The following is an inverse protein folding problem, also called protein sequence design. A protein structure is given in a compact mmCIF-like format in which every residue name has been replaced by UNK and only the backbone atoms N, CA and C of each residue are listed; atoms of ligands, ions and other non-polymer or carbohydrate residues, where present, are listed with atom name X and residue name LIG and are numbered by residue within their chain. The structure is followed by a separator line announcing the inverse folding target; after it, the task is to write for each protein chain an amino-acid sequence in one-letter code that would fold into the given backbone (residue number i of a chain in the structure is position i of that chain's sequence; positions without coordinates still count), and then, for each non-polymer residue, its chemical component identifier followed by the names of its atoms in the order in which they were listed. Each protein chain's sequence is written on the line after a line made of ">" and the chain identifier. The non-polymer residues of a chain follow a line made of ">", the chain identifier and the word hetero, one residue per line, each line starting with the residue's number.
data_IF_082643427102
#
_entry.id   IF_082643427102
#
_cell.length_a   1.000
_cell.length_b   1.000
_cell.length_c   1.000
_cell.angle_alpha   90.00
_cell.angle_beta   90.00
_cell.angle_gamma   90.00
#
_symmetry.space_group_name_H-M   'P 1'
#
loop_
_entity.id
_entity.type
_entity.pdbx_description
1 polymer ?
#
# COMPACT_ATOMS: atom_id res chain seq x y z
N UNK A 1 31.25 -7.79 5.65
CA UNK A 1 29.98 -8.10 5.31
C UNK A 1 28.98 -8.87 6.61
N UNK A 2 27.36 -8.12 6.51
CA UNK A 2 27.00 -8.31 7.73
C UNK A 2 26.40 -9.91 7.78
N UNK A 3 26.34 -10.31 7.17
CA UNK A 3 25.42 -11.52 7.17
C UNK A 3 26.97 -12.77 7.58
N UNK A 4 28.02 -12.37 7.96
CA UNK A 4 29.55 -13.35 8.19
C UNK A 4 29.03 -14.16 6.84
N UNK A 5 29.87 -15.13 7.64
CA UNK A 5 29.63 -16.29 6.08
C UNK A 5 29.20 -16.69 5.31
N UNK A 6 27.99 -16.11 5.09
CA UNK A 6 26.47 -16.05 3.55
C UNK A 6 27.25 -14.85 3.11
N UNK A 7 27.75 -15.26 1.75
CA UNK A 7 28.48 -14.29 0.69
C UNK A 7 27.29 -14.86 -0.60
N UNK A 8 27.06 -16.20 -0.36
CA UNK A 8 26.14 -16.55 -1.65
C UNK A 8 24.61 -17.27 -1.60
N UNK A 9 23.86 -16.09 -1.95
CA UNK A 9 22.56 -15.80 -1.84
C UNK A 9 21.45 -16.54 -3.26
N UNK A 10 20.85 -17.73 -3.07
CA UNK A 10 20.00 -18.36 -4.39
C UNK A 10 18.29 -17.74 -4.00
N UNK A 11 17.80 -17.52 -5.04
CA UNK A 11 16.65 -16.77 -5.03
C UNK A 11 15.42 -17.97 -5.92
N UNK A 12 14.51 -18.29 -5.06
CA UNK A 12 13.78 -19.16 -6.12
C UNK A 12 12.33 -18.63 -6.62
N UNK A 13 11.80 -18.14 -7.85
CA UNK A 13 10.93 -17.06 -8.10
C UNK A 13 11.97 -15.88 -8.39
N UNK A 14 12.66 -15.54 -8.69
CA UNK A 14 13.51 -14.49 -8.60
C UNK A 14 12.78 -13.42 -9.49
N UNK A 15 12.23 -13.87 -10.90
CA UNK A 15 11.50 -12.70 -11.83
C UNK A 15 10.05 -12.04 -10.69
N UNK A 16 9.96 -12.35 -9.73
CA UNK A 16 8.83 -12.17 -8.60
C UNK A 16 9.05 -10.50 -8.49
N UNK A 17 8.25 -10.14 -8.43
CA UNK A 17 8.16 -8.59 -8.25
C UNK A 17 8.83 -7.87 -7.17
N UNK A 18 8.71 -8.84 -5.74
CA UNK A 18 9.26 -8.72 -4.74
C UNK A 18 10.74 -9.31 -4.48
N UNK A 19 10.74 -10.09 -5.39
CA UNK A 19 12.06 -10.89 -5.30
C UNK A 19 13.21 -10.12 -5.85
N UNK A 20 12.98 -9.75 -7.05
CA UNK A 20 14.01 -9.41 -7.91
C UNK A 20 14.59 -8.14 -7.61
N UNK A 21 13.58 -7.39 -6.48
CA UNK A 21 14.24 -6.09 -6.08
C UNK A 21 14.93 -6.32 -4.65
N UNK A 22 14.84 -7.48 -3.97
CA UNK A 22 15.69 -8.05 -2.65
C UNK A 22 17.21 -8.64 -3.46
N UNK A 23 16.94 -9.13 -4.18
CA UNK A 23 18.38 -9.55 -5.00
C UNK A 23 18.95 -8.55 -5.77
N UNK A 24 18.48 -7.92 -6.49
CA UNK A 24 19.35 -6.34 -6.59
C UNK A 24 19.83 -5.82 -5.97
N UNK A 25 19.48 -5.48 -4.89
CA UNK A 25 19.57 -4.50 -3.73
C UNK A 25 21.04 -4.84 -2.80
N UNK A 26 20.96 -6.82 -2.90
CA UNK A 26 21.94 -7.53 -2.01
C UNK A 26 22.92 -7.88 -3.29
N UNK A 27 22.57 -7.79 -4.43
CA UNK A 27 23.75 -7.64 -5.24
C UNK A 27 24.80 -6.22 -5.83
N UNK A 28 24.04 -5.51 -5.04
CA UNK A 28 24.70 -4.08 -5.51
C UNK A 28 25.31 -3.80 -3.87
N UNK A 29 24.81 -4.48 -2.94
CA UNK A 29 25.52 -4.85 -1.74
C UNK A 29 26.89 -5.72 -1.78
N UNK A 30 27.32 -6.37 -2.50
CA UNK A 30 28.14 -7.31 -2.89
C UNK A 30 28.07 -8.71 -2.63
N UNK A 31 26.97 -8.92 -2.57
CA UNK A 31 27.14 -10.66 -2.68
C UNK A 31 26.53 -11.23 -3.51
N UNK A 32 26.81 -12.42 -3.76
CA UNK A 32 26.89 -13.29 -4.97
C UNK A 32 25.54 -13.72 -5.34
N UNK A 33 24.38 -13.03 -6.23
CA UNK A 33 23.07 -13.54 -6.02
C UNK A 33 23.12 -14.66 -7.18
N UNK A 34 22.51 -15.64 -7.19
CA UNK A 34 21.83 -16.73 -8.15
C UNK A 34 20.65 -17.15 -8.03
N UNK A 35 19.32 -17.16 -8.99
CA UNK A 35 18.11 -17.74 -8.75
C UNK A 35 17.40 -18.53 -10.21
N UNK A 36 16.28 -19.05 -9.75
CA UNK A 36 15.39 -19.59 -11.15
C UNK A 36 14.17 -18.93 -10.94
N UNK A 37 13.48 -18.73 -12.30
CA UNK A 37 11.88 -18.19 -12.37
C UNK A 37 11.55 -19.13 -13.84
N UNK A 38 10.57 -19.82 -13.69
CA UNK A 38 9.60 -20.42 -14.50
C UNK A 38 9.27 -19.29 -15.74
N UNK A 39 9.17 -18.36 -15.07
CA UNK A 39 9.28 -17.24 -16.02
C UNK A 39 9.83 -16.06 -16.62
N UNK A 40 10.58 -16.37 -18.07
CA UNK A 40 11.38 -15.76 -18.63
C UNK A 40 10.06 -14.03 -19.44
N UNK A 41 11.15 -12.94 -18.30
CA UNK A 41 10.39 -11.31 -18.65
C UNK A 41 11.49 -10.65 -18.46
N UNK A 42 10.72 -9.23 -18.88
CA UNK A 42 11.40 -7.76 -18.56
C UNK A 42 12.65 -8.13 -17.28
N UNK A 43 12.04 -8.94 -16.27
CA UNK A 43 12.86 -8.54 -14.98
C UNK A 43 13.47 -9.64 -14.70
N UNK A 44 13.63 -10.83 -14.99
CA UNK A 44 14.99 -11.81 -15.22
C UNK A 44 15.61 -11.29 -16.32
N UNK A 45 15.31 -10.94 -17.14
CA UNK A 45 16.69 -10.27 -18.36
C UNK A 45 17.28 -8.68 -17.99
N UNK A 46 16.49 -8.24 -17.01
CA UNK A 46 17.52 -7.64 -16.24
C UNK A 46 18.36 -7.53 -15.29
N UNK A 47 17.89 -8.38 -14.40
CA UNK A 47 18.62 -9.19 -13.20
C UNK A 47 20.05 -10.07 -13.83
N UNK A 48 19.67 -10.39 -15.15
CA UNK A 48 20.29 -11.28 -16.47
C UNK A 48 21.70 -10.12 -16.85
N UNK A 49 21.00 -8.81 -17.64
CA UNK A 49 21.86 -7.61 -17.29
C UNK A 49 23.06 -7.37 -16.81
N UNK A 50 22.36 -7.27 -15.39
CA UNK A 50 23.15 -6.88 -14.12
C UNK A 50 24.50 -8.31 -14.01
N UNK A 51 24.32 -9.26 -14.71
CA UNK A 51 25.38 -10.24 -14.10
C UNK A 51 25.06 -11.19 -13.56
N UNK A 52 23.51 -10.94 -13.14
CA UNK A 52 22.59 -12.23 -11.95
C UNK A 52 22.91 -13.41 -12.70
N UNK A 53 22.99 -14.54 -12.47
CA UNK A 53 23.05 -15.93 -13.37
C UNK A 53 21.27 -16.10 -12.77
N UNK A 54 20.37 -16.27 -13.71
CA UNK A 54 19.53 -16.81 -13.49
C UNK A 54 18.89 -18.13 -14.55
N UNK A 55 18.37 -18.74 -13.88
CA UNK A 55 18.04 -20.28 -14.32
C UNK A 55 16.51 -20.56 -14.89
N UNK A 56 16.21 -20.92 -15.65
CA UNK A 56 14.40 -21.09 -16.25
C UNK A 56 14.00 -22.20 -16.10
N UNK A 57 14.63 -22.80 -15.59
CA UNK A 57 13.90 -24.09 -14.64
C UNK A 57 14.31 -24.14 -13.24
N UNK A 58 13.07 -24.67 -12.10
CA UNK A 58 13.62 -25.46 -11.10
C UNK A 58 14.97 -26.78 -11.29
N UNK A 59 15.52 -26.99 -10.39
CA UNK A 59 16.80 -27.84 -11.00
C UNK A 59 17.39 -27.81 -9.53
N UNK A 60 17.51 -29.05 -8.08
CA UNK A 60 18.12 -29.04 -7.47
C UNK A 60 19.60 -28.37 -7.25
N UNK A 61 20.34 -28.95 -8.69
CA UNK A 61 21.30 -28.65 -9.10
C UNK A 61 22.13 -26.75 -9.52
N UNK A 62 20.85 -25.66 -9.48
CA UNK A 62 20.90 -25.21 -9.58
C UNK A 62 21.55 -24.10 -8.60
N UNK A 63 21.16 -24.48 -7.18
CA UNK A 63 21.73 -23.75 -6.29
C UNK A 63 22.69 -24.02 -5.71
N UNK A 64 23.88 -25.06 -6.36
CA UNK A 64 25.38 -24.61 -6.33
C UNK A 64 25.86 -24.60 -5.33
N UNK A 65 27.05 -23.95 -4.84
CA UNK A 65 27.37 -23.65 -3.81
C UNK A 65 26.60 -22.05 -2.53
N UNK A 66 25.39 -22.07 -2.56
CA UNK A 66 24.63 -20.75 -2.23
C UNK A 66 24.71 -21.44 -0.53
N UNK A 67 24.80 -20.18 0.10
CA UNK A 67 24.73 -20.47 1.70
C UNK A 67 23.16 -20.39 2.24
N UNK A 68 22.66 -19.71 1.78
CA UNK A 68 20.93 -19.45 2.04
C UNK A 68 20.30 -19.95 0.71
N UNK A 69 18.84 -19.83 0.60
CA UNK A 69 17.48 -19.85 -0.01
C UNK A 69 16.72 -19.13 -0.05
N UNK A 70 16.11 -17.88 -0.61
CA UNK A 70 15.54 -17.18 -0.54
C UNK A 70 14.32 -17.73 -1.36
N UNK A 71 12.56 -18.09 -0.71
CA UNK A 71 11.90 -18.08 -1.63
C UNK A 71 10.72 -17.27 -1.55
N UNK A 72 10.00 -16.79 -2.51
CA UNK A 72 8.76 -16.42 -2.96
C UNK A 72 7.75 -17.23 -1.82
N UNK A 73 6.62 -16.25 -1.71
CA UNK A 73 5.52 -16.84 -1.42
C UNK A 73 4.41 -18.25 -2.45
N UNK A 74 4.96 -17.98 -3.56
CA UNK A 74 4.31 -19.23 -4.60
C UNK A 74 4.88 -20.53 -4.97
N UNK A 75 6.43 -20.47 -4.39
CA UNK A 75 7.19 -21.42 -4.13
C UNK A 75 7.05 -22.50 -3.01
N UNK A 76 6.33 -23.74 -3.34
CA UNK A 76 5.99 -24.80 -2.77
C UNK A 76 7.18 -25.64 -1.95
N UNK A 77 6.74 -26.04 -1.16
CA UNK A 77 7.83 -26.84 -0.45
C UNK A 77 8.25 -28.30 -1.18
N UNK A 78 7.48 -28.71 -2.28
CA UNK A 78 7.75 -29.87 -3.04
C UNK A 78 8.44 -29.43 -4.36
N UNK A 79 8.88 -27.90 -4.20
CA UNK A 79 9.65 -27.91 -5.55
C UNK A 79 11.29 -27.94 -4.78
N UNK A 80 12.00 -28.69 -6.05
CA UNK A 80 12.80 -29.14 -6.10
C UNK A 80 14.21 -28.53 -5.38
N UNK A 81 14.56 -27.14 -6.08
CA UNK A 81 15.59 -26.34 -4.88
C UNK A 81 15.45 -26.20 -3.59
N UNK A 82 13.59 -26.72 -3.07
CA UNK A 82 13.90 -26.26 -1.47
C UNK A 82 14.32 -27.36 -0.81
N UNK A 83 13.95 -28.78 -1.36
CA UNK A 83 14.19 -30.03 -1.29
C UNK A 83 15.29 -30.12 -1.04
N UNK A 84 16.55 -29.88 -2.03
CA UNK A 84 17.48 -30.11 -2.02
C UNK A 84 19.01 -29.29 -1.15
N UNK A 85 18.01 -27.93 -0.88
CA UNK A 85 18.66 -26.95 0.07
C UNK A 85 18.50 -27.34 1.36
N UNK A 86 17.21 -28.14 1.52
CA UNK A 86 17.16 -28.90 3.11
C UNK A 86 17.51 -30.10 3.43
N UNK A 87 18.15 -30.83 2.43
CA UNK A 87 18.62 -31.86 2.16
C UNK A 87 20.60 -31.69 2.79
N UNK A 88 20.85 -30.49 1.95
CA UNK A 88 21.89 -30.27 1.81
C UNK A 88 22.41 -29.47 3.47
N UNK A 89 21.20 -29.21 3.84
CA UNK A 89 21.28 -28.26 5.59
C UNK A 89 21.29 -26.65 5.10
N UNK A 90 21.00 -26.25 4.07
CA UNK A 90 21.23 -24.70 3.93
C UNK A 90 19.53 -24.44 4.34
N UNK A 91 19.85 -23.05 4.91
CA UNK A 91 18.67 -22.46 5.41
C UNK A 91 17.90 -22.26 4.14
N UNK A 92 16.64 -22.54 4.08
CA UNK A 92 15.58 -21.93 3.75
C UNK A 92 14.82 -20.70 4.49
N UNK A 93 14.53 -19.55 3.97
CA UNK A 93 13.87 -18.51 4.89
C UNK A 93 13.02 -17.72 3.39
N UNK A 94 12.01 -17.49 4.15
CA UNK A 94 10.87 -16.41 3.14
C UNK A 94 11.44 -14.72 2.73
N UNK A 95 10.64 -14.56 1.66
CA UNK A 95 10.97 -13.05 1.15
C UNK A 95 10.83 -12.05 2.46
N UNK A 96 10.00 -12.18 3.45
CA UNK A 96 9.27 -11.44 4.34
C UNK A 96 10.67 -11.23 4.94
N UNK A 97 11.11 -12.29 5.64
CA UNK A 97 12.35 -12.60 6.49
C UNK A 97 13.77 -11.64 6.19
N UNK A 98 13.93 -11.74 4.66
CA UNK A 98 15.12 -11.67 3.96
C UNK A 98 14.66 -10.15 3.74
N UNK A 99 13.80 -10.13 3.70
CA UNK A 99 13.75 -7.81 3.57
C UNK A 99 13.87 -7.60 4.99
N UNK A 100 13.20 -8.06 6.04
CA UNK A 100 13.49 -7.60 7.58
C UNK A 100 15.33 -7.76 7.61
N UNK A 101 15.55 -8.89 7.59
CA UNK A 101 17.64 -8.58 7.32
C UNK A 101 17.99 -7.56 6.46
N UNK A 102 17.21 -7.28 4.88
CA UNK A 102 17.48 -6.05 5.07
C UNK A 102 17.71 -5.12 5.08
N UNK A 103 16.85 -4.30 5.82
CA UNK A 103 16.21 -3.33 6.40
C UNK A 103 17.07 -3.63 7.66
N UNK A 104 18.03 -4.01 8.38
CA UNK A 104 19.22 -4.14 9.10
C UNK A 104 20.38 -3.79 8.83
N UNK A 105 20.63 -3.62 7.19
CA UNK A 105 21.81 -3.01 6.61
C UNK A 105 21.32 -1.53 6.29
N UNK A 106 20.24 -0.86 6.16
CA UNK A 106 20.73 0.47 5.82
C UNK A 106 19.78 1.28 7.12
N UNK A 107 19.49 2.30 7.14
CA UNK A 107 19.23 2.91 8.22
C UNK A 107 17.57 2.90 7.45
N UNK A 108 16.60 2.14 7.97
CA UNK A 108 15.33 1.48 7.35
C UNK A 108 14.07 2.30 8.44
N UNK A 109 13.03 2.99 7.52
CA UNK A 109 12.01 3.23 7.62
C UNK A 109 10.95 2.41 7.50
N UNK A 110 10.52 2.03 8.18
CA UNK A 110 9.47 1.07 8.25
C UNK A 110 7.89 1.75 8.45
N UNK A 111 7.22 2.23 7.48
CA UNK A 111 5.83 2.46 7.56
C UNK A 111 4.62 1.57 7.77
N UNK A 112 3.60 1.89 8.40
CA UNK A 112 2.75 0.37 8.99
C UNK A 112 1.58 1.75 9.64
N UNK A 113 0.19 0.28 9.79
CA UNK A 113 -0.66 0.63 9.98
C UNK A 113 -1.80 0.12 8.70
N UNK A 114 -2.85 0.09 9.13
CA UNK A 114 -4.26 -0.88 8.71
C UNK A 114 -4.24 0.33 6.84
N UNK A 115 -4.08 1.50 7.05
CA UNK A 115 -4.54 2.20 6.02
C UNK A 115 -3.38 3.21 5.75
N UNK A 116 -3.29 3.69 4.38
CA UNK A 116 -2.07 4.89 3.91
C UNK A 116 -1.02 4.25 3.91
N UNK A 117 -0.41 3.31 4.08
CA UNK A 117 0.99 2.78 4.14
C UNK A 117 1.66 3.17 2.85
N UNK A 118 0.93 2.79 1.35
CA UNK A 118 1.67 2.64 0.33
C UNK A 118 1.58 4.14 -0.12
N UNK A 119 0.67 5.58 0.09
CA UNK A 119 0.96 6.47 0.30
C UNK A 119 1.35 7.28 0.51
N UNK A 120 1.76 6.92 2.24
CA UNK A 120 3.23 7.19 3.15
C UNK A 120 4.36 7.43 2.36
N UNK A 121 4.62 5.72 2.24
CA UNK A 121 5.72 5.21 2.02
C UNK A 121 6.25 5.45 0.65
N UNK A 122 5.30 5.84 -0.51
CA UNK A 122 5.40 6.84 -1.71
C UNK A 122 5.79 8.17 -1.36
N UNK A 123 5.26 9.17 -0.50
CA UNK A 123 5.54 10.17 -0.38
C UNK A 123 6.67 10.25 0.17
N UNK A 124 7.55 9.81 0.96
CA UNK A 124 8.20 9.62 2.16
C UNK A 124 9.40 9.69 0.90
N UNK A 125 9.25 8.17 0.46
CA UNK A 125 10.78 7.88 -0.99
C UNK A 125 10.95 9.08 -1.86
N UNK A 126 9.71 9.95 -2.37
CA UNK A 126 9.72 10.67 -3.32
C UNK A 126 10.79 12.34 -2.28
N UNK A 127 9.79 12.34 -1.18
CA UNK A 127 11.35 13.27 -0.68
C UNK A 127 12.03 13.42 0.08
N UNK A 128 12.66 11.97 0.15
CA UNK A 128 13.66 11.39 0.36
C UNK A 128 15.01 11.70 -0.90
N UNK A 129 14.09 11.50 -2.05
CA UNK A 129 14.77 11.19 -3.40
C UNK A 129 15.11 12.62 -4.12
N UNK A 130 13.94 13.62 -3.59
CA UNK A 130 14.03 15.38 -3.90
C UNK A 130 15.03 15.67 -3.17
N UNK A 131 15.39 15.07 -1.76
CA UNK A 131 16.28 15.74 -0.96
C UNK A 131 17.91 15.02 -1.64
N UNK A 132 17.78 14.17 -2.84
CA UNK A 132 19.06 13.30 -3.21
C UNK A 132 19.84 12.85 -1.94
N UNK A 133 18.94 11.96 -1.15
CA UNK A 133 19.33 10.72 -0.52
C UNK A 133 19.32 9.71 -0.69
N UNK A 134 18.91 9.77 -2.01
CA UNK A 134 18.21 8.33 -3.61
C UNK A 134 18.57 7.25 -2.14
N UNK A 135 17.18 6.85 -1.67
CA UNK A 135 16.53 5.71 -0.82
C UNK A 135 16.18 4.65 -2.03
N UNK A 136 16.43 3.66 -0.60
CA UNK A 136 15.79 2.75 -1.74
C UNK A 136 14.39 2.64 -1.09
N UNK A 137 13.20 2.21 -2.04
CA UNK A 137 11.88 2.40 -1.98
C UNK A 137 11.16 1.13 -2.39
N UNK A 138 10.31 0.33 -0.79
CA UNK A 138 9.67 -0.74 -1.35
C UNK A 138 8.56 -0.85 -0.89
N UNK A 139 7.40 -0.82 -2.00
CA UNK A 139 6.14 -0.86 -1.62
C UNK A 139 5.00 -1.86 -2.13
N UNK A 140 4.36 -2.44 -1.53
CA UNK A 140 4.20 -3.76 -1.84
C UNK A 140 4.35 -5.00 -1.57
N UNK A 141 5.35 -4.97 -1.15
CA UNK A 141 6.68 -5.78 -0.84
C UNK A 141 7.39 -5.85 -2.14
N UNK A 142 6.89 -5.07 -3.23
CA UNK A 142 7.46 -5.10 -4.66
C UNK A 142 8.65 -3.93 -4.96
N UNK A 143 10.30 -4.54 -5.49
CA UNK A 143 10.98 -3.37 -5.75
C UNK A 143 10.75 -3.56 -7.02
N UNK A 144 10.39 -3.06 -8.10
CA UNK A 144 10.49 -2.47 -9.62
C UNK A 144 10.84 -1.39 -9.96
N UNK A 145 11.04 -1.52 -11.05
CA UNK A 145 11.90 0.21 -11.72
C UNK A 145 10.48 1.17 -12.04
N UNK A 146 11.41 2.46 -12.60
CA UNK A 146 10.45 3.43 -12.64
C UNK A 146 9.32 3.18 -12.99
N UNK A 147 8.29 3.39 -12.14
CA UNK A 147 6.95 3.55 -12.55
C UNK A 147 5.68 2.73 -11.35
N UNK A 148 6.44 1.93 -10.74
CA UNK A 148 6.01 0.77 -10.12
C UNK A 148 5.48 1.55 -8.67
N UNK A 149 6.39 2.58 -8.16
CA UNK A 149 6.23 3.07 -6.62
C UNK A 149 7.74 2.80 -5.88
N UNK A 150 7.79 1.66 -6.51
CA UNK A 150 9.13 1.34 -5.76
C UNK A 150 10.01 1.85 -6.69
N UNK A 151 11.94 1.96 -5.81
CA UNK A 151 13.01 2.31 -6.39
C UNK A 151 13.87 2.08 -5.55
N UNK A 152 14.83 1.27 -6.65
CA UNK A 152 16.22 1.23 -6.11
C UNK A 152 17.24 2.33 -6.13
N UNK A 153 17.11 3.18 -4.86
CA UNK A 153 18.78 4.33 -4.59
C UNK A 153 19.55 3.41 -3.69
N UNK A 154 21.00 4.27 -4.41
CA UNK A 154 21.72 3.67 -3.90
C UNK A 154 22.53 4.74 -2.69
N UNK A 155 21.46 5.36 -1.97
CA UNK A 155 21.95 5.56 -0.61
C UNK A 155 21.79 4.62 0.61
N UNK A 156 22.06 5.62 1.63
CA UNK A 156 21.93 4.62 2.62
C UNK A 156 20.90 4.60 3.54
N UNK A 157 19.87 5.47 3.24
CA UNK A 157 18.45 5.04 3.54
C UNK A 157 17.63 3.79 2.63
N UNK A 158 16.49 3.03 3.40
CA UNK A 158 15.25 2.32 2.67
C UNK A 158 14.43 2.81 3.01
N UNK A 159 13.21 3.11 2.73
CA UNK A 159 11.84 2.75 3.10
C UNK A 159 11.04 1.64 2.63
N UNK A 160 10.49 1.17 3.51
CA UNK A 160 9.56 0.17 3.07
C UNK A 160 8.11 -0.11 3.77
N UNK A 161 7.26 -0.44 3.23
CA UNK A 161 5.89 -0.67 3.93
C UNK A 161 6.05 -2.18 4.44
N UNK A 162 5.53 -1.59 6.07
CA UNK A 162 5.60 -2.64 6.94
C UNK A 162 3.99 -3.32 7.39
N UNK A 163 4.09 -4.73 6.06
CA UNK A 163 2.08 -5.03 6.86
C UNK A 163 2.19 -5.40 7.39
N UNK A 164 1.31 -5.69 8.88
CA UNK A 164 0.52 -6.09 9.45
C UNK A 164 -0.09 -7.63 9.00
N UNK A 165 -0.65 -7.73 7.95
CA UNK A 165 -1.32 -9.08 7.57
C UNK A 165 -0.06 -9.97 7.40
N UNK A 166 -0.88 -11.36 7.94
CA UNK A 166 0.01 -12.38 8.51
C UNK A 166 1.53 -12.22 9.53
N UNK A 167 1.11 -10.94 10.32
CA UNK A 167 2.19 -10.79 11.16
C UNK A 167 3.66 -10.27 10.71
N UNK A 168 3.59 -10.20 9.41
CA UNK A 168 4.64 -10.03 8.33
C UNK A 168 6.02 -9.00 8.97
N UNK A 169 5.18 -7.76 9.29
CA UNK A 169 5.60 -6.97 10.08
C UNK A 169 7.05 -7.07 11.19
N UNK A 170 6.42 -7.98 11.82
CA UNK A 170 7.16 -8.24 12.96
C UNK A 170 8.24 -9.39 12.95
N UNK A 171 8.59 -9.35 11.15
CA UNK A 171 10.14 -9.88 11.09
C UNK A 171 10.79 -8.66 10.61
N UNK A 172 10.67 -7.56 10.50
CA UNK A 172 11.20 -6.31 10.22
C UNK A 172 11.63 -5.58 11.12
N UNK A 173 12.72 -5.06 10.82
CA UNK A 173 13.56 -4.21 12.50
C UNK A 173 13.64 -2.79 11.63
N UNK A 174 13.13 -1.54 11.59
CA UNK A 174 13.12 -0.66 11.33
C UNK A 174 13.95 0.46 12.60
N UNK A 175 14.91 1.38 12.00
CA UNK A 175 15.17 2.43 12.34
C UNK A 175 14.36 3.30 12.74
N UNK A 176 13.10 3.70 11.99
CA UNK A 176 12.13 4.34 12.53
C UNK A 176 10.99 3.64 12.00
N UNK A 177 10.12 3.66 12.88
CA UNK A 177 8.91 3.22 12.05
C UNK A 177 7.45 4.14 12.23
N UNK A 178 7.26 4.00 11.13
CA UNK A 178 5.93 5.48 10.94
C UNK A 178 4.83 4.77 11.37
N UNK A 179 3.62 5.34 11.57
CA UNK A 179 2.43 4.29 12.18
C UNK A 179 1.44 5.38 11.95
N UNK A 180 0.11 4.61 10.44
CA UNK A 180 -0.80 5.71 9.93
C UNK A 180 -2.00 5.31 10.74
N UNK A 181 -2.45 4.49 11.40
CA UNK A 181 -3.70 4.23 12.18
C UNK A 181 -3.91 2.63 12.64
N UNK A 182 -4.31 1.85 12.87
CA UNK A 182 -4.95 0.99 13.73
C UNK A 182 -6.28 0.83 13.62
N UNK A 183 -6.83 0.24 12.54
CA UNK A 183 -8.29 -0.31 12.84
C UNK A 183 -8.38 -2.00 12.90
N UNK A 184 -9.63 -2.31 12.76
CA UNK A 184 -9.59 -4.03 12.75
C UNK A 184 -9.56 -4.01 10.85
N UNK A 185 -8.90 -4.79 10.80
CA UNK A 185 -8.68 -5.09 9.74
C UNK A 185 -8.05 -6.84 9.46
N UNK A 186 -7.79 -7.37 8.74
CA UNK A 186 -7.14 -9.10 8.96
C UNK A 186 -7.37 -9.52 10.03
N UNK A 187 -8.44 -9.95 10.42
CA UNK A 187 -8.46 -10.35 12.30
C UNK A 187 -8.16 -11.49 12.07
N UNK A 188 -8.52 -12.11 10.84
CA UNK A 188 -8.15 -14.05 10.72
C UNK A 188 -7.09 -14.07 10.99
N UNK A 189 -5.69 -13.50 11.11
CA UNK A 189 -4.50 -13.53 11.34
C UNK A 189 -4.32 -13.34 13.00
N UNK A 190 -5.30 -12.54 13.49
CA UNK A 190 -5.13 -12.22 15.09
C UNK A 190 -6.42 -12.72 15.85
N UNK A 191 -5.68 -12.84 17.14
CA UNK A 191 -6.55 -13.78 17.93
C UNK A 191 -7.24 -12.19 19.11
N UNK A 192 -7.72 -11.09 17.87
CA UNK A 192 -9.01 -10.42 18.26
C UNK A 192 -8.13 -8.87 18.58
N UNK A 193 -8.83 -8.30 19.05
CA UNK A 193 -8.17 -6.47 18.58
C UNK A 193 -6.81 -6.63 19.52
N UNK A 194 -6.77 -7.33 21.05
CA UNK A 194 -5.59 -7.11 21.82
C UNK A 194 -4.41 -7.37 21.15
N UNK A 195 -4.29 -8.72 20.44
CA UNK A 195 -3.54 -8.95 20.04
C UNK A 195 -3.21 -8.67 18.74
N UNK A 196 -3.56 -7.42 17.99
CA UNK A 196 -3.70 -6.45 16.54
C UNK A 196 -3.10 -5.84 17.26
N UNK A 197 -3.39 -4.87 18.31
CA UNK A 197 -2.61 -4.07 19.33
C UNK A 197 -1.10 -4.28 19.95
N UNK A 198 -1.20 -5.45 20.50
CA UNK A 198 -0.14 -6.13 21.33
C UNK A 198 1.05 -5.96 19.87
N UNK A 199 0.29 -6.42 18.95
CA UNK A 199 1.74 -6.41 17.34
C UNK A 199 2.08 -5.53 16.99
N UNK A 200 1.26 -4.20 17.51
CA UNK A 200 1.56 -3.29 16.45
C UNK A 200 2.56 -2.24 17.78
N UNK A 201 2.67 -2.67 19.38
CA UNK A 201 3.61 -2.34 20.10
C UNK A 201 4.93 -3.14 20.49
N UNK A 202 4.71 -4.69 19.67
CA UNK A 202 6.07 -5.49 19.49
C UNK A 202 7.08 -4.50 18.49
N UNK A 203 5.89 -4.12 17.64
CA UNK A 203 6.80 -3.78 16.14
C UNK A 203 7.09 -2.47 16.42
N UNK A 204 6.70 -1.23 16.71
CA UNK A 204 7.45 0.20 16.98
C UNK A 204 8.58 -0.47 18.10
N UNK A 205 8.43 -0.93 19.43
CA UNK A 205 9.77 -1.48 20.01
C UNK A 205 10.84 -2.34 19.77
N UNK A 206 10.26 -2.65 18.44
CA UNK A 206 11.70 -3.11 17.54
C UNK A 206 12.71 -2.16 16.81
N UNK A 207 12.11 -0.89 16.77
CA UNK A 207 13.17 0.05 17.07
C UNK A 207 14.09 -0.46 17.68
N UNK A 208 15.23 0.75 17.12
CA UNK A 208 16.58 0.61 17.80
C UNK A 208 16.65 1.67 19.32
N UNK A 209 17.38 1.69 20.04
CA UNK A 209 17.35 3.07 21.19
C UNK A 209 17.54 3.77 20.89
N UNK A 210 18.58 4.28 19.70
CA UNK A 210 18.48 5.46 19.27
C UNK A 210 17.61 5.48 17.78
N UNK A 211 16.59 5.33 17.47
CA UNK A 211 15.59 4.82 16.75
C UNK A 211 14.64 5.44 17.30
N UNK A 212 13.78 6.12 16.23
CA UNK A 212 12.50 6.82 16.76
C UNK A 212 10.60 5.73 16.03
N UNK A 213 10.04 6.21 16.63
CA UNK A 213 8.36 5.78 16.53
C UNK A 213 7.90 7.71 16.01
N UNK A 214 7.06 7.74 14.74
CA UNK A 214 6.23 8.56 14.02
C UNK A 214 4.91 7.67 14.16
N UNK A 215 4.14 8.47 14.60
CA UNK A 215 2.78 7.94 15.09
C UNK A 215 1.64 9.05 14.83
N UNK A 216 -0.06 8.73 14.38
CA UNK A 216 -1.04 9.69 14.10
C UNK A 216 -1.47 10.10 15.42
N UNK A 217 -1.68 10.88 15.93
CA UNK A 217 -2.18 11.56 17.19
C UNK A 217 -3.96 11.44 17.03
N UNK A 218 -4.08 11.59 15.84
CA UNK A 218 -5.71 11.55 15.65
C UNK A 218 -6.32 9.76 15.83
N UNK A 219 -5.62 8.90 15.71
CA UNK A 219 -5.94 7.90 15.72
C UNK A 219 -6.31 7.29 17.17
N UNK A 220 -7.52 6.97 18.04
CA UNK A 220 -8.06 6.50 19.08
C UNK A 220 -7.44 5.33 19.62
N UNK A 221 -6.67 4.48 19.07
CA UNK A 221 -5.72 3.44 19.37
C UNK A 221 -4.85 3.59 20.00
N UNK A 222 -4.06 4.09 19.00
CA UNK A 222 -2.12 4.88 18.99
C UNK A 222 -2.21 5.57 20.34
N UNK A 223 -3.69 6.71 20.58
CA UNK A 223 -3.55 7.18 21.89
C UNK A 223 -3.57 6.47 23.45
N UNK A 224 -4.15 5.49 23.24
CA UNK A 224 -3.66 4.26 24.46
C UNK A 224 -2.41 3.71 24.15
N UNK A 225 -1.92 3.35 23.18
CA UNK A 225 -0.70 2.85 22.80
C UNK A 225 0.33 3.14 23.60
N UNK A 226 0.47 4.57 22.94
CA UNK A 226 1.66 5.73 22.95
C UNK A 226 2.18 5.72 24.80
N UNK A 227 1.42 5.20 25.83
CA UNK A 227 2.20 4.60 27.26
C UNK A 227 2.84 3.03 27.00
N UNK A 228 3.08 2.40 25.93
CA UNK A 228 3.44 1.29 26.02
C UNK A 228 4.39 1.11 24.95
N UNK A 229 5.01 2.55 24.62
CA UNK A 229 6.30 2.49 23.40
C UNK A 229 7.78 3.07 24.30
N UNK A 230 8.43 2.21 24.26
CA UNK A 230 9.83 2.59 25.49
C UNK A 230 10.96 3.04 24.39
N UNK A 231 10.17 3.79 23.05
CA UNK A 231 11.58 4.48 22.22
C UNK A 231 10.91 5.73 21.93
N UNK A 232 12.17 6.65 21.54
CA UNK A 232 11.67 8.01 21.40
C UNK A 232 10.53 8.29 19.99
N UNK A 233 9.47 8.92 20.57
CA UNK A 233 8.29 9.22 19.70
C UNK A 233 8.10 10.35 19.47
N UNK A 234 7.40 10.79 18.06
CA UNK A 234 6.74 12.29 17.87
C UNK A 234 5.36 11.74 17.04
N UNK A 235 4.58 12.40 17.45
CA UNK A 235 3.21 12.54 16.56
C UNK A 235 2.96 13.57 16.23
N UNK A 236 2.08 13.15 15.00
CA UNK A 236 1.49 14.14 13.88
C UNK A 236 -0.20 13.59 14.08
N UNK A 237 -0.36 14.61 13.34
CA UNK A 237 -2.24 14.50 13.53
C UNK A 237 -2.81 15.97 12.98
N UNK A 238 -3.76 15.93 12.79
CA UNK A 238 -4.76 17.44 12.80
C UNK A 238 -5.32 17.93 13.76
N UNK A 239 -5.48 16.60 15.13
CA UNK A 239 -5.76 16.94 16.53
C UNK A 239 -5.11 17.97 17.25
N UNK A 240 -5.28 19.35 18.06
CA UNK A 240 -4.19 19.69 18.63
C UNK A 240 -3.55 19.49 19.77
N UNK A 241 -1.82 19.55 19.69
CA UNK A 241 -1.21 19.24 20.10
C UNK A 241 -0.81 17.59 19.72
N UNK A 242 -0.31 17.35 18.51
CA UNK A 242 0.50 17.21 18.08
C UNK A 242 1.61 17.87 18.01
N UNK A 243 2.53 16.68 17.98
CA UNK A 243 3.90 17.02 17.54
C UNK A 243 4.33 17.81 16.31
N UNK A 244 3.77 17.38 15.15
CA UNK A 244 3.84 17.71 14.03
C UNK A 244 2.06 17.87 13.22
N UNK A 245 1.53 19.27 12.88
CA UNK A 245 -0.36 19.29 12.99
C UNK A 245 -0.22 20.27 12.10
N UNK A 246 -1.06 19.96 11.18
CA UNK A 246 -1.65 20.54 9.84
C UNK A 246 -2.78 21.71 11.09
N UNK A 247 -2.32 22.92 10.52
CA UNK A 247 -3.31 24.21 10.95
C UNK A 247 -3.81 24.80 9.62
N UNK A 248 -5.25 25.19 9.63
CA UNK A 248 -5.63 26.59 8.82
C UNK A 248 -6.02 25.74 7.30
N UNK A 249 -6.49 24.38 7.38
CA UNK A 249 -6.84 23.37 6.56
C UNK A 249 -7.48 24.20 5.47
N UNK A 250 -7.34 24.05 4.38
CA UNK A 250 -8.25 24.49 2.84
C UNK A 250 -8.16 23.48 1.63
N UNK A 251 -9.39 23.31 1.72
CA UNK A 251 -9.90 22.18 0.13
C UNK A 251 -9.64 22.84 -1.16
N UNK A 252 -8.98 22.16 -2.04
CA UNK A 252 -9.35 22.59 -3.48
C UNK A 252 -9.50 21.94 -4.27
N UNK A 253 -10.23 22.28 -5.60
CA UNK A 253 -10.22 21.26 -6.45
C UNK A 253 -8.86 20.41 -6.70
N UNK A 254 -9.03 19.10 -6.77
CA UNK A 254 -8.04 17.99 -7.16
C UNK A 254 -6.90 18.23 -5.96
N UNK A 255 -7.19 19.05 -4.32
CA UNK A 255 -6.18 18.98 -3.54
C UNK A 255 -6.67 19.43 -2.10
N UNK A 256 -5.41 19.57 -1.47
CA UNK A 256 -5.66 20.64 -0.06
C UNK A 256 -4.65 21.64 0.00
N UNK A 257 -4.58 22.74 0.97
CA UNK A 257 -3.72 23.65 1.43
C UNK A 257 -3.20 23.44 3.14
N UNK A 258 -2.62 23.62 3.84
CA UNK A 258 -1.97 23.78 5.32
C UNK A 258 -1.25 24.15 5.62
N UNK A 259 -0.72 25.13 6.80
CA UNK A 259 0.12 25.44 7.87
C UNK A 259 0.88 24.13 8.36
N UNK A 260 1.89 23.77 7.95
CA UNK A 260 2.63 22.92 9.16
C UNK A 260 3.00 23.71 9.79
N UNK A 261 3.16 22.93 11.30
CA UNK A 261 3.67 23.00 12.17
C UNK A 261 4.66 21.76 13.50
N UNK A 262 5.62 22.28 13.96
CA UNK A 262 6.25 21.77 14.81
C UNK A 262 6.58 21.97 16.17
N UNK A 263 5.49 21.44 16.74
CA UNK A 263 5.13 22.35 18.05
C UNK A 263 4.57 23.65 17.95
N UNK A 264 4.81 24.45 18.53
CA UNK A 264 4.69 25.67 18.40
C UNK A 264 5.00 26.42 17.30
N UNK A 265 6.36 26.12 16.14
CA UNK A 265 6.82 26.96 15.67
C UNK A 265 6.00 26.58 14.18
N UNK A 266 5.66 27.53 13.98
CA UNK A 266 5.24 27.37 12.05
C UNK A 266 6.34 27.10 11.39
N UNK A 267 6.68 25.93 10.35
CA UNK A 267 7.42 25.68 9.79
C UNK A 267 7.10 26.31 8.08
N UNK A 268 6.09 26.13 7.95
CA UNK A 268 5.24 26.90 6.34
C UNK A 268 4.11 26.23 5.91
N UNK A 269 3.77 26.19 4.47
CA UNK A 269 2.78 26.14 4.49
C UNK A 269 3.01 25.15 3.60
N UNK A 270 2.18 24.03 3.31
CA UNK A 270 2.45 22.55 2.63
C UNK A 270 0.87 22.38 1.62
N UNK A 271 1.24 22.62 0.21
CA UNK A 271 0.10 22.29 -0.76
C UNK A 271 -0.08 21.03 -1.28
N UNK A 272 -0.78 20.37 -1.12
CA UNK A 272 -1.39 18.90 -1.69
C UNK A 272 -2.15 18.99 -2.98
N UNK A 273 -1.41 18.32 -3.82
CA UNK A 273 -2.27 17.71 -5.16
C UNK A 273 -2.78 16.58 -5.29
N UNK A 274 -3.41 16.31 -4.20
CA UNK A 274 -3.92 14.37 -3.98
C UNK A 274 -5.07 15.15 -3.08
N UNK A 275 -6.15 14.45 -3.37
CA UNK A 275 -8.12 14.59 -2.61
C UNK A 275 -7.49 13.98 -1.34
N UNK A 276 -8.30 14.56 -0.34
CA UNK A 276 -8.78 13.54 1.06
C UNK A 276 -8.00 14.11 2.22
N UNK A 277 -8.86 13.97 3.28
CA UNK A 277 -8.05 14.34 4.78
C UNK A 277 -7.13 13.22 5.16
N UNK A 278 -7.70 12.15 4.82
CA UNK A 278 -6.42 11.23 5.07
C UNK A 278 -5.16 11.29 3.93
N UNK A 279 -5.19 12.14 2.93
CA UNK A 279 -4.07 12.33 2.11
C UNK A 279 -3.07 13.59 2.87
N UNK A 280 -3.62 14.18 3.57
CA UNK A 280 -3.10 15.09 4.70
C UNK A 280 -2.76 14.76 5.54
N UNK A 281 -3.12 13.99 6.36
CA UNK A 281 -2.59 12.73 7.54
C UNK A 281 -1.08 11.87 7.01
N UNK A 282 -1.63 10.78 5.73
CA UNK A 282 -0.32 10.61 4.85
C UNK A 282 0.25 12.03 4.48
N UNK A 283 0.60 12.47 4.34
CA UNK A 283 1.75 13.89 4.31
C UNK A 283 2.18 14.35 5.31
N UNK A 284 1.69 14.57 6.32
CA UNK A 284 1.88 14.81 7.69
C UNK A 284 2.77 13.57 8.29
N UNK A 285 2.76 12.07 8.29
CA UNK A 285 3.64 11.14 8.31
C UNK A 285 4.72 11.48 7.61
N UNK A 286 4.83 11.58 6.40
CA UNK A 286 5.66 11.48 5.59
C UNK A 286 6.69 12.70 5.96
N UNK A 287 6.03 13.74 5.75
CA UNK A 287 6.99 14.98 6.10
C UNK A 287 7.24 15.29 7.90
N UNK A 288 6.92 14.58 8.90
CA UNK A 288 7.41 14.21 10.10
C UNK A 288 8.42 13.54 9.94
N UNK A 289 8.47 12.33 9.26
CA UNK A 289 9.46 11.12 9.52
C UNK A 289 10.64 11.94 8.39
N UNK A 290 10.66 12.59 7.29
CA UNK A 290 11.58 13.27 6.71
C UNK A 290 12.69 14.46 7.47
N UNK A 291 11.67 15.45 8.45
CA UNK A 291 11.93 16.19 9.12
C UNK A 291 12.99 15.77 10.45
N UNK A 292 12.09 14.78 11.07
CA UNK A 292 13.12 14.05 11.87
C UNK A 292 14.31 13.68 11.37
N UNK A 293 14.67 12.87 10.30
CA UNK A 293 15.84 12.80 8.87
C UNK A 293 16.73 13.99 8.81
N UNK A 294 16.28 15.05 8.97
CA UNK A 294 16.88 16.10 9.11
C UNK A 294 17.08 16.76 7.60
N UNK A 295 15.61 16.36 6.94
CA UNK A 295 15.36 17.34 5.52
C UNK A 295 14.98 18.58 5.48
N UNK A 296 15.43 19.31 4.78
CA UNK A 296 14.85 20.81 4.59
C UNK A 296 13.50 21.15 4.84
N UNK A 297 12.50 21.77 5.45
CA UNK A 297 11.22 22.26 5.49
C UNK A 297 11.00 22.00 3.84
N UNK A 298 11.66 23.24 2.91
CA UNK A 298 11.59 23.33 1.43
C UNK A 298 11.59 22.41 0.37
N UNK A 299 12.40 21.46 0.62
CA UNK A 299 12.33 20.55 0.24
C UNK A 299 11.14 19.38 0.73
N UNK A 300 10.91 19.22 1.54
CA UNK A 300 9.35 18.29 2.46
C UNK A 300 8.51 19.47 1.11
N UNK A 301 7.96 20.47 1.57
CA UNK A 301 6.66 21.50 1.03
C UNK A 301 6.53 21.11 -0.60
N UNK A 302 8.54 21.30 -1.69
CA UNK A 302 8.09 21.13 -2.75
C UNK A 302 7.69 19.90 -3.13
N UNK A 303 8.60 18.93 -2.97
CA UNK A 303 8.29 17.51 -3.28
C UNK A 303 6.99 17.31 -2.71
N UNK A 304 6.08 17.29 -1.90
CA UNK A 304 4.90 17.39 -1.65
C UNK A 304 3.97 17.51 -2.36
N UNK A 305 4.02 19.04 -2.57
CA UNK A 305 3.54 19.84 -3.81
C UNK A 305 3.32 19.12 -5.16
N UNK A 306 4.71 18.32 -5.65
CA UNK A 306 4.81 17.38 -6.68
C UNK A 306 4.63 16.41 -6.86
N UNK A 307 4.02 15.91 -5.33
CA UNK A 307 3.32 14.55 -5.50
C UNK A 307 2.32 14.24 -6.43
N UNK A 308 1.63 13.30 -7.38
CA UNK A 308 0.82 13.10 -8.30
C UNK A 308 -0.26 12.22 -7.76
N UNK A 309 0.41 11.38 -6.53
CA UNK A 309 -0.65 10.31 -6.25
C UNK A 309 -0.05 9.04 -6.70
N UNK A 310 -0.98 7.54 -5.77
CA UNK A 310 0.09 6.62 -6.86
C UNK A 310 -1.26 5.69 -7.26
N UNK A 311 -0.79 4.87 -8.24
CA UNK A 311 -2.04 4.26 -8.99
C UNK A 311 -2.35 3.70 -8.01
N UNK A 312 -4.03 3.81 -8.64
CA UNK A 312 -5.10 3.13 -7.92
C UNK A 312 -5.31 3.77 -6.84
N UNK A 313 -4.84 5.15 -6.50
CA UNK A 313 -5.44 5.96 -5.37
C UNK A 313 -5.59 7.01 -5.60
N UNK A 314 -7.38 7.07 -5.92
CA UNK A 314 -8.39 8.10 -6.45
C UNK A 314 -7.36 8.82 -7.82
N UNK A 315 -7.31 7.61 -8.97
CA UNK A 315 -6.63 8.00 -10.17
C UNK A 315 -7.33 8.32 -11.17
N UNK A 316 -6.82 9.79 -11.55
CA UNK A 316 -8.14 10.02 -12.47
C UNK A 316 -7.15 9.24 -13.95
N UNK A 317 -8.17 8.57 -14.52
CA UNK A 317 -8.20 7.85 -15.75
C UNK A 317 -8.18 8.42 -17.02
N UNK A 318 -9.25 9.39 -16.98
CA UNK A 318 -9.71 10.10 -17.94
C UNK A 318 -10.59 11.30 -17.56
N UNK A 319 -11.16 12.12 -18.47
CA UNK A 319 -12.17 12.96 -18.24
C UNK A 319 -13.01 13.25 -19.58
N UNK A 320 -13.42 12.51 -20.20
CA UNK A 320 -14.70 12.27 -21.13
C UNK A 320 -15.84 12.88 -21.21
N UNK A 321 -16.11 14.04 -22.23
CA UNK A 321 -17.21 14.72 -22.04
C UNK A 321 -18.16 14.92 -20.97
N UNK A 322 -16.84 16.02 -20.04
CA UNK A 322 -16.92 16.19 -18.76
C UNK A 322 -17.54 15.44 -17.73
N UNK A 323 -17.07 14.26 -18.37
CA UNK A 323 -17.49 12.90 -17.42
C UNK A 323 -16.24 12.63 -16.91
N UNK A 324 -15.69 12.56 -15.59
CA UNK A 324 -14.44 11.65 -15.02
C UNK A 324 -14.58 10.38 -14.38
N UNK A 325 -13.77 10.04 -14.32
CA UNK A 325 -13.62 8.72 -14.21
C UNK A 325 -12.53 8.13 -13.66
N UNK A 326 -12.49 7.34 -12.06
CA UNK A 326 -11.64 7.64 -11.51
C UNK A 326 -11.39 6.31 -11.11
N UNK A 327 -10.22 5.48 -10.55
CA UNK A 327 -9.86 4.37 -10.24
C UNK A 327 -9.27 4.02 -8.75
N UNK A 328 -9.70 3.29 -7.79
CA UNK A 328 -9.75 3.52 -6.39
C UNK A 328 -9.55 1.83 -5.68
N UNK A 329 -8.28 1.82 -5.00
CA UNK A 329 -8.13 0.84 -4.27
C UNK A 329 -8.49 0.24 -3.00
N UNK A 330 -9.44 1.03 -2.25
CA UNK A 330 -10.39 0.98 -1.39
C UNK A 330 -11.14 0.01 -1.63
N UNK A 331 -11.28 -1.02 -0.21
CA UNK A 331 -11.34 -2.08 -0.46
C UNK A 331 -12.25 -2.78 1.05
N UNK A 332 -11.71 -1.64 2.00
CA UNK A 332 -12.30 -1.82 3.55
C UNK A 332 -13.53 -0.35 3.86
N UNK A 333 -14.42 -0.56 4.89
CA UNK A 333 -15.77 0.43 4.48
C UNK A 333 -14.70 1.60 4.97
N UNK A 334 -14.32 2.14 5.36
CA UNK A 334 -13.15 2.81 6.17
C UNK A 334 -12.65 3.89 5.11
N UNK A 335 -11.82 3.05 4.11
CA UNK A 335 -11.69 3.73 3.01
C UNK A 335 -12.35 4.13 1.83
N UNK A 336 -13.35 3.44 1.86
CA UNK A 336 -14.90 3.43 0.74
C UNK A 336 -15.73 4.92 1.24
N UNK A 337 -15.79 5.02 2.08
CA UNK A 337 -16.25 6.45 3.51
C UNK A 337 -15.39 7.90 2.62
N UNK A 338 -13.87 7.60 3.45
CA UNK A 338 -13.28 8.43 2.85
C UNK A 338 -12.93 8.77 1.52
N UNK A 339 -12.61 8.09 0.14
CA UNK A 339 -12.85 8.32 -1.19
C UNK A 339 -14.42 9.12 -1.46
N UNK A 340 -14.94 8.70 -1.15
CA UNK A 340 -16.58 9.12 -1.68
C UNK A 340 -17.14 10.67 -0.93
N UNK A 341 -16.36 10.42 0.18
CA UNK A 341 -16.86 11.58 0.77
C UNK A 341 -15.70 12.64 -0.12
N UNK A 342 -14.01 12.19 0.18
CA UNK A 342 -13.51 13.35 -0.79
C UNK A 342 -13.57 13.77 -2.11
N UNK A 343 -14.62 12.61 -2.93
CA UNK A 343 -14.96 12.46 -4.26
C UNK A 343 -15.99 13.98 -4.25
N UNK A 344 -16.74 13.71 -3.21
CA UNK A 344 -17.97 14.96 -3.27
C UNK A 344 -17.53 16.05 -2.78
N UNK A 345 -16.67 16.35 -1.38
CA UNK A 345 -15.94 17.43 -1.08
C UNK A 345 -15.13 18.09 -2.40
N UNK A 346 -14.39 17.32 -3.26
CA UNK A 346 -13.21 18.11 -3.82
C UNK A 346 -13.83 18.41 -5.22
N UNK A 347 -14.88 17.97 -6.36
CA UNK A 347 -15.02 18.38 -7.37
C UNK A 347 -17.10 18.58 -7.44
N UNK A 348 -17.81 18.36 -6.17
CA UNK A 348 -19.36 18.63 -6.42
C UNK A 348 -19.84 18.11 -7.72
N UNK A 349 -19.46 17.03 -7.82
CA UNK A 349 -20.10 16.26 -8.99
C UNK A 349 -20.88 14.83 -8.60
N UNK A 350 -21.87 14.16 -9.49
CA UNK A 350 -22.52 13.46 -8.58
C UNK A 350 -21.72 12.06 -9.69
N UNK A 351 -21.71 11.13 -8.17
CA UNK A 351 -20.86 10.15 -7.76
C UNK A 351 -21.86 8.92 -8.18
N UNK A 352 -21.39 8.32 -9.74
CA UNK A 352 -21.69 7.11 -9.70
C UNK A 352 -20.59 5.98 -9.26
N UNK A 353 -20.87 5.21 -8.56
CA UNK A 353 -19.92 4.39 -8.03
C UNK A 353 -19.98 2.80 -8.69
N UNK A 354 -18.83 2.11 -8.93
CA UNK A 354 -19.16 0.53 -9.33
C UNK A 354 -17.72 0.34 -8.36
N UNK A 355 -18.55 -0.96 -7.40
CA UNK A 355 -17.96 -1.39 -5.89
C UNK A 355 -17.92 -2.81 -6.54
N UNK A 356 -16.67 -3.16 -6.33
CA UNK A 356 -15.74 -4.90 -6.38
C UNK A 356 -15.91 -5.10 -4.95
N UNK A 357 -16.58 -5.98 -4.16
CA UNK A 357 -15.97 -6.67 -2.77
C UNK A 357 -14.73 -7.20 -3.03
N UNK A 358 -13.94 -7.45 -2.07
CA UNK A 358 -12.96 -8.34 -2.08
C UNK A 358 -12.60 -9.15 -0.77
N UNK A 359 -12.67 -10.23 -1.39
CA UNK A 359 -12.78 -11.49 -0.63
C UNK A 359 -14.29 -11.66 0.44
N UNK A 360 -14.32 -13.08 0.46
CA UNK A 360 -16.00 -13.90 0.92
C UNK A 360 -16.02 -13.73 2.39
N UNK A 361 -14.73 -13.43 3.21
CA UNK A 361 -14.85 -13.24 4.49
C UNK A 361 -14.80 -11.92 4.83
N UNK A 362 -14.11 -11.38 4.39
CA UNK A 362 -14.51 -9.80 4.17
C UNK A 362 -15.77 -9.33 4.03
N UNK A 363 -16.36 -9.80 3.21
CA UNK A 363 -17.74 -9.64 2.77
C UNK A 363 -18.71 -9.96 3.39
N UNK A 364 -18.74 -11.07 3.93
CA UNK A 364 -19.41 -11.74 5.35
C UNK A 364 -19.30 -10.88 6.82
N UNK A 365 -17.97 -10.49 7.02
CA UNK A 365 -17.63 -9.55 8.05
C UNK A 365 -18.24 -8.09 7.81
N UNK A 366 -18.05 -7.48 6.66
CA UNK A 366 -18.71 -6.04 6.54
C UNK A 366 -19.75 -5.82 5.80
N UNK A 367 -20.57 -6.64 5.73
CA UNK A 367 -21.80 -6.34 4.53
C UNK A 367 -22.69 -5.04 4.99
N UNK A 368 -22.81 -4.55 6.31
CA UNK A 368 -23.52 -3.87 6.94
C UNK A 368 -22.79 -2.53 6.50
N UNK A 369 -21.08 -2.27 7.11
CA UNK A 369 -20.63 -1.39 6.82
C UNK A 369 -20.68 -1.05 5.64
N UNK A 370 -20.15 -1.81 4.32
CA UNK A 370 -20.47 -1.27 3.30
C UNK A 370 -21.35 -0.68 2.68
N UNK A 371 -22.45 -1.05 2.69
CA UNK A 371 -23.49 -1.00 2.52
C UNK A 371 -23.63 0.69 3.10
N UNK A 372 -23.71 0.88 4.50
CA UNK A 372 -23.49 2.02 5.06
C UNK A 372 -22.59 3.12 4.55
N UNK A 373 -21.18 2.22 3.68
CA UNK A 373 -20.29 3.59 2.86
C UNK A 373 -20.65 3.96 2.11
N UNK A 374 -21.38 2.98 1.07
CA UNK A 374 -21.50 2.89 -0.25
C UNK A 374 -22.76 4.17 -0.65
N UNK A 375 -23.68 4.34 0.75
CA UNK A 375 -24.76 5.09 0.31
C UNK A 375 -24.18 6.67 0.51
N UNK A 376 -22.94 6.86 0.31
CA UNK A 376 -21.93 8.50 -0.06
C UNK A 376 -22.45 8.62 -1.06
N UNK A 377 -22.32 7.51 -2.17
CA UNK A 377 -22.68 7.83 -3.46
C UNK A 377 -23.88 8.11 -3.72
N UNK A 378 -24.14 8.99 -5.06
CA UNK A 378 -24.97 9.34 -5.49
C UNK A 378 -26.28 7.90 -6.27
N UNK A 379 -25.00 6.79 -6.87
CA UNK A 379 -25.53 5.75 -7.07
C UNK A 379 -24.39 4.72 -7.31
N UNK A 380 -24.91 3.54 -6.56
CA UNK A 380 -23.93 2.49 -6.99
C UNK A 380 -24.25 0.99 -7.69
N UNK A 381 -22.94 0.66 -8.30
CA UNK A 381 -23.17 -0.63 -8.93
C UNK A 381 -22.05 -1.62 -8.18
N UNK A 382 -22.94 -2.51 -7.41
CA UNK A 382 -21.95 -3.66 -6.66
C UNK A 382 -22.04 -4.85 -7.87
N UNK A 383 -21.16 -5.45 -7.75
CA UNK A 383 -20.54 -6.58 -8.83
C UNK A 383 -20.55 -7.32 -7.86
N UNK A 384 -19.99 -8.89 -8.55
CA UNK A 384 -19.87 -9.98 -8.24
C UNK A 384 -18.50 -9.70 -7.06
N UNK A 385 -18.36 -10.56 -6.21
CA UNK A 385 -17.05 -10.75 -5.58
C UNK A 385 -16.31 -11.17 -5.42
N UNK A 386 -14.84 -10.47 -5.42
CA UNK A 386 -13.43 -10.93 -6.11
C UNK A 386 -12.81 -11.45 -5.14
N UNK A 387 -12.94 -12.75 -5.40
CA UNK A 387 -12.64 -14.37 -4.51
C UNK A 387 -11.16 -14.20 -4.23
N UNK A 388 -10.03 -13.47 -4.78
CA UNK A 388 -8.38 -13.46 -5.04
C UNK A 388 -8.41 -15.24 -4.40
N UNK A 389 -7.45 -15.35 -3.31
CA UNK A 389 -7.11 -16.30 -2.56
C UNK A 389 -8.27 -17.62 -2.04
N UNK A 390 -9.87 -16.69 -1.41
CA UNK A 390 -10.52 -17.28 -0.92
C UNK A 390 -11.40 -18.58 -1.99
N UNK A 391 -12.34 -19.62 -1.31
CA UNK A 391 -13.17 -20.21 -2.23
C UNK A 391 -14.22 -19.67 -1.98
N UNK A 392 -15.20 -19.68 -2.60
CA UNK A 392 -16.86 -19.22 -2.19
C UNK A 392 -17.21 -19.83 -1.20
N UNK A 393 -17.90 -19.00 -0.07
CA UNK A 393 -18.65 -19.29 1.35
C UNK A 393 -20.50 -19.43 0.70
N UNK A 394 -20.60 -20.46 1.21
CA UNK A 394 -21.97 -20.73 0.69
C UNK A 394 -23.10 -19.35 1.80
N UNK A 395 -23.78 -18.78 0.92
CA UNK A 395 -25.02 -17.49 1.16
C UNK A 395 -23.81 -16.82 1.29
N UNK A 396 -22.71 -16.21 0.70
CA UNK A 396 -21.97 -14.72 0.80
C UNK A 396 -22.22 -14.94 -0.57
N UNK A 397 -22.96 -13.65 -0.80
CA UNK A 397 -22.93 -13.03 -1.83
C UNK A 397 -22.48 -11.50 -2.10
N UNK A 398 -22.13 -10.67 -2.97
CA UNK A 398 -22.32 -9.21 -2.92
C UNK A 398 -23.77 -8.58 -2.86
N UNK A 399 -25.06 -9.46 -2.89
CA UNK A 399 -26.47 -9.33 -2.96
C UNK A 399 -26.95 -9.24 -1.37
N UNK A 400 -26.16 -9.72 -0.45
CA UNK A 400 -26.16 -9.34 0.92
C UNK A 400 -26.00 -7.92 1.37
N UNK A 401 -24.97 -7.20 0.59
CA UNK A 401 -25.07 -5.51 0.95
C UNK A 401 -26.40 -4.75 0.27
N UNK A 402 -26.38 -5.09 -1.07
CA UNK A 402 -27.88 -5.03 -1.61
C UNK A 402 -28.97 -4.95 -1.10
N UNK A 403 -29.55 -6.09 0.24
CA UNK A 403 -30.41 -6.85 0.73
C UNK A 403 -30.31 -5.84 1.83
N UNK A 404 -29.38 -5.75 2.84
CA UNK A 404 -29.06 -5.07 4.12
C UNK A 404 -29.46 -3.38 3.67
N UNK A 405 -28.99 -2.67 2.27
CA UNK A 405 -29.45 -1.92 1.77
C UNK A 405 -30.58 -1.07 1.67
N UNK A 406 -31.13 -2.07 0.97
CA UNK A 406 -32.81 -2.07 0.58
C UNK A 406 -33.91 -2.30 2.07
N UNK A 407 -33.30 -2.69 2.81
CA UNK A 407 -33.69 -3.03 4.56
C UNK A 407 -34.10 -1.82 5.20
N UNK A 408 -32.88 -0.77 5.26
CA UNK A 408 -32.34 0.05 5.38
C UNK A 408 -33.09 1.56 4.91
N UNK A 409 -33.30 1.46 3.59
CA UNK A 409 -33.57 2.52 2.71
C UNK A 409 -32.42 3.12 2.34
N UNK A 410 -31.40 2.73 2.33
CA UNK A 410 -30.04 2.89 2.07
C UNK A 410 -30.17 3.10 0.35
N UNK A 411 -30.05 4.62 0.02
CA UNK A 411 -29.39 5.17 -1.64
C UNK A 411 -29.84 4.41 -2.65
N UNK A 412 -29.44 4.87 -3.97
CA UNK A 412 -29.87 3.80 -5.24
C UNK A 412 -28.22 2.67 -5.29
N UNK A 413 -28.15 1.82 -4.71
CA UNK A 413 -27.70 0.60 -4.56
C UNK A 413 -28.07 -0.64 -5.33
N UNK A 414 -27.49 -0.79 -6.46
CA UNK A 414 -27.77 -2.32 -7.12
C UNK A 414 -26.73 -3.18 -7.79
N UNK A 415 -27.37 -4.25 -7.62
CA UNK A 415 -26.55 -5.58 -7.57
C UNK A 415 -27.09 -5.69 -9.20
N UNK A 416 -25.38 -5.73 -9.99
CA UNK A 416 -25.43 -6.61 -11.21
C UNK A 416 -24.57 -7.41 -11.48
N UNK A 417 -24.38 -8.39 -10.92
CA UNK A 417 -24.04 -9.45 -11.34
C UNK A 417 -22.47 -9.05 -12.24
N UNK A 418 -21.86 -9.68 -13.03
CA UNK A 418 -20.31 -9.53 -13.73
C UNK A 418 -20.10 -8.08 -13.95
N UNK A 419 -19.00 -7.93 -13.50
CA UNK A 419 -18.21 -6.70 -13.84
C UNK A 419 -18.25 -5.85 -15.07
N UNK A 420 -18.42 -6.51 -16.23
CA UNK A 420 -18.25 -6.15 -17.56
C UNK A 420 -19.91 -5.61 -17.21
N UNK A 421 -20.79 -5.68 -16.91
CA UNK A 421 -21.80 -5.26 -16.91
C UNK A 421 -21.97 -3.78 -16.59
N UNK A 422 -21.68 -3.16 -15.75
CA UNK A 422 -21.10 -1.73 -15.00
C UNK A 422 -20.57 -0.90 -16.28
N UNK A 423 -19.77 -1.74 -17.55
CA UNK A 423 -20.00 -0.30 -19.18
C UNK A 423 -21.29 0.02 -19.03
N UNK A 424 -22.14 -0.89 -19.94
CA UNK A 424 -23.41 -0.58 -20.73
C UNK A 424 -23.92 -0.06 -19.49
N UNK A 425 -24.18 -0.39 -18.16
CA UNK A 425 -24.56 0.71 -17.01
C UNK A 425 -24.04 2.36 -16.70
N UNK A 426 -23.10 2.16 -17.17
CA UNK A 426 -22.57 3.34 -17.06
C UNK A 426 -22.31 4.27 -18.16
N UNK A 427 -22.65 3.12 -19.13
CA UNK A 427 -23.00 4.09 -20.56
C UNK A 427 -24.70 4.46 -20.54
N UNK A 428 -25.84 3.46 -20.02
CA UNK A 428 -26.78 4.42 -20.04
C UNK A 428 -27.16 5.66 -19.42
N UNK A 429 -26.54 5.91 -17.95
CA UNK A 429 -26.88 6.82 -17.15
C UNK A 429 -25.99 8.08 -16.52
N UNK A 430 -24.41 7.90 -16.85
CA UNK A 430 -23.57 8.55 -17.07
C UNK A 430 -24.14 9.86 -17.52
N UNK A 431 -23.82 11.57 -17.37
CA UNK A 431 -23.77 12.36 -17.55
C UNK A 431 -22.65 13.40 -17.83
N UNK A 432 -22.84 14.73 -18.12
CA UNK A 432 -22.22 15.65 -18.42
C UNK A 432 -22.00 16.48 -16.64
N UNK A 433 -20.76 16.32 -16.50
CA UNK A 433 -20.76 16.81 -14.69
C UNK A 433 -20.67 15.56 -13.94
N UNK A 434 -20.38 14.09 -14.46
CA UNK A 434 -20.71 12.88 -13.08
C UNK A 434 -19.27 13.02 -12.93
N UNK A 435 -19.05 12.11 -11.93
CA UNK A 435 -17.89 11.20 -11.78
C UNK A 435 -18.30 10.06 -11.82
N UNK A 436 -17.26 9.25 -12.47
CA UNK A 436 -17.89 7.49 -12.51
C UNK A 436 -16.42 7.22 -11.49
N UNK A 437 -16.62 6.16 -10.70
CA UNK A 437 -15.51 5.94 -9.92
C UNK A 437 -15.54 4.11 -9.56
N UNK A 438 -14.50 3.89 -10.34
CA UNK A 438 -14.29 2.41 -9.78
C UNK A 438 -13.58 1.76 -8.49
N UNK A 439 -14.16 1.28 -7.88
CA UNK A 439 -13.86 1.36 -6.15
C UNK A 439 -13.45 -0.93 -6.24
N UNK A 440 -12.23 -1.06 -5.88
CA UNK A 440 -11.99 -2.45 -5.04
C UNK A 440 -10.31 -2.79 -5.39
N UNK A 441 -9.81 -3.35 -4.53
CA UNK A 441 -8.33 -4.13 -4.08
C UNK A 441 -8.45 -4.77 -5.95
N UNK A 442 -9.12 -5.69 -6.54
CA UNK A 442 -9.18 -6.67 -7.60
C UNK A 442 -9.28 -6.02 -8.60
N UNK A 443 -10.10 -7.13 -9.20
CA UNK A 443 -9.90 -6.79 -10.74
C UNK A 443 -10.74 -5.69 -11.76
N UNK A 444 -11.59 -4.96 -10.73
CA UNK A 444 -12.20 -4.23 -11.24
C UNK A 444 -11.51 -2.61 -11.65
N UNK A 445 -10.40 -2.40 -11.79
CA UNK A 445 -9.48 -1.35 -12.89
C UNK A 445 -9.57 -1.50 -14.24
N UNK A 446 -9.38 -3.30 -14.45
CA UNK A 446 -9.33 -3.47 -15.96
C UNK A 446 -10.17 -3.21 -16.72
N UNK A 447 -11.46 -2.41 -16.02
CA UNK A 447 -13.19 -2.20 -16.96
C UNK A 447 -12.87 -1.04 -17.60
N UNK A 448 -11.97 -0.29 -16.80
CA UNK A 448 -11.89 1.26 -16.68
C UNK A 448 -11.26 1.68 -18.61
N UNK A 449 -10.91 1.20 -19.21
CA UNK A 449 -10.79 1.13 -20.44
C UNK A 449 -11.36 1.02 -21.63
N UNK A 450 -12.75 -0.24 -21.03
CA UNK A 450 -13.73 -0.14 -21.63
C UNK A 450 -14.95 0.70 -21.49
N UNK A 451 -15.37 1.20 -19.65
CA UNK A 451 -15.73 2.53 -19.18
C UNK A 451 -15.58 3.83 -20.93
N UNK A 452 -14.19 4.36 -20.25
CA UNK A 452 -13.69 5.08 -21.21
C UNK A 452 -14.24 5.35 -22.52
N UNK A 453 -14.27 3.98 -23.57
CA UNK A 453 -14.11 3.74 -24.73
C UNK A 453 -15.90 4.18 -24.78
N UNK A 454 -16.84 3.01 -24.09
CA UNK A 454 -18.43 3.30 -24.14
C UNK A 454 -18.68 4.95 -23.89
N UNK A 455 -17.96 5.60 -23.22
CA UNK A 455 -18.44 6.99 -22.83
C UNK A 455 -18.00 8.25 -23.90
N UNK A 456 -17.53 7.80 -25.07
CA UNK A 456 -16.43 8.43 -26.27
C UNK A 456 -17.82 8.17 -27.17
N UNK A 457 -18.20 6.80 -27.77
CA UNK A 457 -19.12 6.47 -28.47
C UNK A 457 -20.62 7.40 -28.14
N UNK A 458 -21.17 7.68 -27.01
CA UNK A 458 -22.14 8.21 -26.92
C UNK A 458 -21.95 9.69 -26.87
N UNK A 459 -20.77 9.98 -27.63
CA UNK A 459 -20.94 11.74 -28.02
C UNK A 459 -21.35 11.98 -29.63
N UNK A 460 -20.53 10.70 -30.16
CA UNK A 460 -21.51 10.83 -31.82
C UNK A 460 -23.01 10.37 -31.83
#
# INVERSE_FOLDING_TARGET
>A
MIFGKFKELYFVGIGGSGMSGIAEILHNLGYKITGSDISNGEVTDHLAGLGIEVYDRHDGVNIGTANVVVISSAVKEDNPEVIEARKRGIPVIKRAEMLGELMRLKYSIGVSGTHGKTTTTSMLGKIMSDARLDPTVIVGGIVAGKGSGASLGAGDYLVAEADEFDRSFLSMFPTMAVITNIEPDHLECYDGMEDLENSFVTYMNRVPFYGEVVYCADDPIMAKLKKRITRASVSFGLTPGADYQAIDIKHREGGSEFELFRHDERLGKIILNVIGEYNIRNALAAAAAALELEVDFDTVAESLKNFRGVGRRFEIKAVVNDIMVVDDYAHHPTEIIATLDSAKKSYNRRVLAVFQPHLFSRTQLFYREFAEALRRADKCFLVDIFPARERPIQGVTSEMITRYAAEKGYGDITYIGPKENAVGRIQDEARGGDLVITIGAGSITRINPDIVEALKRNAD
#
